data_IF_829677402629
#
_entry.id   IF_829677402629
#
_cell.length_a   1.000
_cell.length_b   1.000
_cell.length_c   1.000
_cell.angle_alpha   90.00
_cell.angle_beta   90.00
_cell.angle_gamma   90.00
#
_symmetry.space_group_name_H-M   'P 1'
#
loop_
_entity.id
_entity.type
_entity.pdbx_description
1 polymer ?
#
# COMPACT_ATOMS: atom_id res chain seq x y z
N UNK A 1 52.86 -33.50 -61.30
CA UNK A 1 53.38 -34.47 -59.69
C UNK A 1 52.20 -34.66 -59.28
N UNK A 2 51.73 -35.73 -59.50
CA UNK A 2 50.25 -36.42 -58.52
C UNK A 2 49.33 -36.08 -57.50
N UNK A 3 48.09 -36.37 -58.28
CA UNK A 3 47.28 -37.89 -57.64
C UNK A 3 46.88 -37.22 -56.44
N UNK A 4 45.25 -37.43 -56.46
CA UNK A 4 44.43 -38.05 -56.09
C UNK A 4 44.26 -38.79 -55.08
N UNK A 5 43.24 -38.75 -54.24
CA UNK A 5 42.12 -39.76 -53.29
C UNK A 5 42.27 -39.79 -52.12
N UNK A 6 41.20 -39.40 -50.90
CA UNK A 6 40.21 -40.57 -50.78
C UNK A 6 40.79 -41.60 -49.43
N UNK A 7 40.01 -41.27 -48.26
CA UNK A 7 39.31 -42.35 -47.67
C UNK A 7 40.37 -43.42 -46.62
N UNK A 8 39.54 -43.56 -45.39
CA UNK A 8 40.21 -44.64 -44.59
C UNK A 8 40.12 -44.53 -43.00
N UNK A 9 39.17 -44.41 -41.99
CA UNK A 9 38.43 -44.97 -41.32
C UNK A 9 39.32 -45.86 -40.25
N UNK A 10 39.03 -45.60 -38.90
CA UNK A 10 38.64 -46.85 -37.78
C UNK A 10 38.13 -45.89 -36.79
N UNK A 11 37.45 -45.53 -35.90
CA UNK A 11 36.79 -46.65 -34.70
C UNK A 11 37.01 -46.87 -33.28
N UNK A 12 36.85 -46.74 -32.42
CA UNK A 12 35.63 -46.95 -31.86
C UNK A 12 35.43 -46.07 -30.34
N UNK A 13 34.32 -45.44 -29.79
CA UNK A 13 33.09 -46.38 -29.08
C UNK A 13 33.50 -45.48 -27.91
N UNK A 14 32.18 -44.92 -27.22
CA UNK A 14 30.83 -46.15 -26.86
C UNK A 14 29.95 -44.46 -26.30
N UNK A 15 28.43 -43.97 -26.92
CA UNK A 15 27.25 -44.98 -26.80
C UNK A 15 27.00 -44.10 -25.34
N UNK A 16 25.28 -43.70 -25.41
CA UNK A 16 24.08 -43.38 -25.69
C UNK A 16 23.45 -42.80 -24.85
N UNK A 17 22.56 -41.60 -25.19
CA UNK A 17 21.49 -42.26 -25.80
C UNK A 17 20.00 -41.22 -25.92
N UNK A 18 19.36 -41.15 -26.89
CA UNK A 18 18.63 -40.07 -27.63
C UNK A 18 17.19 -40.64 -27.06
N UNK A 19 16.18 -39.35 -27.05
CA UNK A 19 15.20 -40.02 -28.25
C UNK A 19 13.85 -38.72 -28.31
N UNK A 20 13.69 -38.03 -29.97
CA UNK A 20 13.35 -37.33 -30.09
C UNK A 20 12.02 -37.49 -30.48
N UNK A 21 11.38 -36.67 -30.62
CA UNK A 21 9.90 -36.22 -31.45
C UNK A 21 9.15 -34.90 -31.98
N UNK A 22 9.39 -34.79 -33.00
CA UNK A 22 8.45 -33.49 -33.63
C UNK A 22 7.07 -34.24 -34.56
N UNK A 23 6.10 -33.94 -34.10
CA UNK A 23 4.97 -34.27 -34.88
C UNK A 23 4.16 -32.71 -34.55
N UNK A 24 3.96 -32.27 -35.76
CA UNK A 24 2.97 -30.84 -35.70
C UNK A 24 1.98 -31.86 -36.37
N UNK A 25 0.68 -32.00 -35.85
CA UNK A 25 -0.61 -32.02 -36.78
C UNK A 25 -1.74 -31.16 -36.20
N UNK A 26 -2.86 -30.86 -37.54
CA UNK A 26 -3.97 -29.70 -36.58
C UNK A 26 -5.11 -30.23 -36.35
N UNK A 27 -5.38 -29.85 -35.51
CA UNK A 27 -7.08 -29.66 -36.00
C UNK A 27 -7.90 -30.78 -35.46
N UNK A 28 -8.67 -30.95 -34.24
CA UNK A 28 -10.29 -31.07 -33.84
C UNK A 28 -10.32 -29.86 -32.54
N UNK A 29 -10.92 -29.10 -32.48
CA UNK A 29 -11.76 -28.26 -31.81
C UNK A 29 -12.91 -29.31 -31.73
N UNK A 30 -12.92 -29.77 -30.41
CA UNK A 30 -14.24 -30.36 -29.42
C UNK A 30 -14.41 -29.54 -28.20
N UNK A 31 -15.49 -28.74 -28.50
CA UNK A 31 -16.05 -28.33 -27.16
C UNK A 31 -16.65 -29.17 -26.14
N UNK A 32 -15.17 -29.06 -24.92
CA UNK A 32 -15.99 -29.16 -23.41
C UNK A 32 -16.02 -27.68 -23.25
N UNK A 33 -17.65 -27.43 -22.92
CA UNK A 33 -18.66 -26.60 -22.21
C UNK A 33 -18.63 -27.03 -20.63
N UNK A 34 -17.60 -26.36 -20.15
CA UNK A 34 -17.25 -26.16 -18.67
C UNK A 34 -18.75 -25.02 -18.60
N UNK A 35 -19.52 -25.68 -18.23
CA UNK A 35 -20.66 -24.76 -17.38
C UNK A 35 -20.31 -24.25 -16.38
N UNK A 36 -20.48 -22.68 -16.20
CA UNK A 36 -20.85 -22.39 -14.48
C UNK A 36 -19.62 -20.97 -14.47
N UNK A 37 -19.03 -20.40 -15.42
CA UNK A 37 -17.95 -18.74 -14.50
C UNK A 37 -19.44 -18.49 -14.37
N UNK A 38 -19.50 -18.24 -13.02
CA UNK A 38 -20.43 -16.92 -12.72
C UNK A 38 -19.33 -15.63 -12.69
N UNK A 39 -19.60 -14.52 -13.27
CA UNK A 39 -18.66 -13.70 -13.85
C UNK A 39 -18.23 -13.05 -12.41
N UNK A 40 -17.09 -13.09 -11.96
CA UNK A 40 -17.14 -11.87 -10.57
C UNK A 40 -17.39 -10.59 -11.06
N UNK A 41 -18.27 -10.03 -10.25
CA UNK A 41 -19.10 -8.77 -10.59
C UNK A 41 -17.28 -7.80 -10.69
N UNK A 42 -17.32 -7.22 -12.13
CA UNK A 42 -16.31 -6.50 -12.12
C UNK A 42 -16.57 -5.11 -11.25
N UNK A 43 -15.83 -4.92 -10.21
CA UNK A 43 -16.21 -3.76 -8.88
C UNK A 43 -15.20 -3.19 -9.50
N UNK A 44 -15.86 -2.26 -9.62
CA UNK A 44 -15.73 -0.67 -10.01
C UNK A 44 -15.16 -0.05 -9.29
N UNK A 45 -13.90 -0.14 -8.73
CA UNK A 45 -12.57 0.22 -7.68
C UNK A 45 -12.67 2.19 -7.77
N UNK A 46 -13.74 3.14 -8.79
CA UNK A 46 -13.62 4.18 -8.83
C UNK A 46 -15.19 4.65 -8.86
N UNK A 47 -15.38 4.83 -7.51
CA UNK A 47 -16.49 5.09 -7.04
C UNK A 47 -16.97 7.08 -7.41
N UNK A 48 -15.92 7.34 -7.78
CA UNK A 48 -15.48 8.53 -8.50
C UNK A 48 -13.81 9.22 -8.47
N UNK A 49 -13.35 9.10 -9.93
CA UNK A 49 -11.88 10.32 -10.19
C UNK A 49 -12.14 11.70 -9.99
N UNK A 50 -11.47 12.27 -8.70
CA UNK A 50 -11.85 13.49 -8.60
C UNK A 50 -10.12 14.34 -8.61
N UNK A 51 -10.32 15.75 -8.50
CA UNK A 51 -8.67 16.50 -8.49
C UNK A 51 -9.17 17.40 -7.66
N UNK A 52 -8.20 17.64 -7.02
CA UNK A 52 -8.21 18.69 -6.26
C UNK A 52 -6.85 19.64 -5.90
N UNK A 53 -6.45 21.18 -6.19
CA UNK A 53 -5.50 21.67 -5.84
C UNK A 53 -4.91 21.84 -4.99
N UNK A 54 -2.98 21.61 -4.73
CA UNK A 54 -2.50 21.98 -3.45
C UNK A 54 -2.31 23.95 -3.34
N UNK A 55 -1.90 23.93 -2.09
CA UNK A 55 -1.54 25.65 -2.17
C UNK A 55 -0.26 26.10 -2.72
N UNK A 56 0.23 25.38 -3.09
CA UNK A 56 1.57 25.44 -3.90
C UNK A 56 0.91 25.48 -5.43
N UNK A 57 -0.39 25.29 -6.01
CA UNK A 57 -0.47 25.36 -7.21
C UNK A 57 -0.42 23.35 -7.76
N UNK A 58 -0.56 22.49 -7.53
CA UNK A 58 -0.43 20.89 -7.73
C UNK A 58 -1.81 20.61 -7.88
N UNK A 59 -2.28 20.32 -9.19
CA UNK A 59 -3.25 19.33 -9.39
C UNK A 59 -2.87 17.77 -9.12
N UNK A 60 -3.77 17.37 -7.84
CA UNK A 60 -3.45 16.12 -7.31
C UNK A 60 -5.28 15.35 -7.87
N UNK A 61 -4.55 14.03 -8.45
CA UNK A 61 -5.65 13.57 -8.79
C UNK A 61 -6.11 12.41 -7.75
N UNK A 62 -7.25 11.94 -7.48
CA UNK A 62 -7.20 10.78 -6.65
C UNK A 62 -8.61 9.87 -6.97
N UNK A 63 -8.74 8.71 -6.60
CA UNK A 63 -9.78 7.92 -6.27
C UNK A 63 -10.56 8.19 -5.29
N UNK A 64 -11.74 8.36 -5.07
CA UNK A 64 -12.72 8.66 -4.55
C UNK A 64 -13.80 7.53 -3.88
N UNK A 65 -14.17 6.85 -2.84
CA UNK A 65 -15.03 5.76 -2.67
C UNK A 65 -16.05 6.17 -1.09
N UNK A 66 -17.00 7.13 -1.46
CA UNK A 66 -17.69 6.98 -0.17
C UNK A 66 -18.44 6.33 -0.04
N UNK A 67 -18.29 5.93 1.52
CA UNK A 67 -19.03 4.92 2.20
C UNK A 67 -20.24 4.98 2.40
N UNK A 68 -21.49 3.95 2.49
CA UNK A 68 -22.90 4.25 2.63
C UNK A 68 -23.43 4.36 3.90
N UNK A 69 -23.56 5.84 4.00
CA UNK A 69 -23.75 5.90 5.73
C UNK A 69 -25.63 5.99 5.69
N UNK A 70 -26.37 5.69 6.89
CA UNK A 70 -27.38 6.09 7.27
C UNK A 70 -27.78 7.21 6.31
N UNK A 71 -29.02 7.94 6.56
CA UNK A 71 -29.38 9.38 6.72
C UNK A 71 -29.15 9.81 8.25
N UNK A 72 -28.62 10.85 7.94
CA UNK A 72 -28.24 12.01 9.43
C UNK A 72 -26.92 11.33 9.95
N UNK A 73 -25.96 10.16 9.85
CA UNK A 73 -24.92 10.09 10.23
C UNK A 73 -24.07 10.43 9.44
N UNK A 74 -22.64 10.63 9.61
CA UNK A 74 -21.21 10.84 8.95
C UNK A 74 -20.42 10.09 8.81
N UNK A 75 -19.73 9.73 7.62
CA UNK A 75 -18.77 8.64 7.82
C UNK A 75 -17.41 9.23 8.21
N UNK A 76 -16.35 8.60 9.05
CA UNK A 76 -15.11 8.35 9.37
C UNK A 76 -14.23 8.50 7.94
N UNK A 77 -13.11 8.96 7.95
CA UNK A 77 -12.42 8.79 6.37
C UNK A 77 -11.09 8.66 6.89
N UNK A 78 -10.57 7.51 5.48
CA UNK A 78 -8.92 7.13 5.39
C UNK A 78 -8.49 8.01 3.54
N UNK A 79 -7.29 8.37 4.01
CA UNK A 79 -6.41 8.84 3.39
C UNK A 79 -5.49 7.31 2.73
N UNK A 80 -5.14 7.19 2.01
CA UNK A 80 -4.46 6.17 1.75
C UNK A 80 -3.18 7.33 0.67
N UNK A 81 -1.73 6.66 0.88
CA UNK A 81 -0.67 7.28 0.62
C UNK A 81 0.45 6.50 -0.09
N UNK A 82 0.45 6.33 -1.42
CA UNK A 82 1.41 5.05 -2.26
C UNK A 82 2.81 5.21 -1.93
N UNK A 83 3.74 4.15 -2.31
CA UNK A 83 4.74 3.89 -2.21
C UNK A 83 6.13 4.39 -3.46
N UNK A 84 7.19 4.27 -3.64
CA UNK A 84 7.71 4.58 -4.58
C UNK A 84 8.08 3.66 -5.61
N UNK A 85 8.16 3.27 -6.79
CA UNK A 85 7.49 4.09 -7.47
C UNK A 85 5.88 3.30 -7.18
N UNK A 86 5.23 4.11 -7.16
CA UNK A 86 3.66 3.28 -7.56
C UNK A 86 2.92 4.51 -7.91
N UNK A 87 1.37 4.14 -7.66
CA UNK A 87 0.24 5.37 -7.70
C UNK A 87 -0.97 4.38 -7.09
N UNK A 88 -1.96 5.68 -7.05
CA UNK A 88 -2.94 5.12 -5.86
C UNK A 88 -3.45 4.13 -6.19
N UNK A 89 -3.42 3.42 -7.15
CA UNK A 89 -4.06 1.91 -7.28
C UNK A 89 -3.07 0.74 -6.64
N UNK A 90 -2.18 1.26 -5.68
CA UNK A 90 -1.36 0.02 -4.91
C UNK A 90 -2.38 -0.18 -3.61
N UNK A 91 -3.41 0.68 -3.37
CA UNK A 91 -4.27 0.95 -2.11
C UNK A 91 -5.42 -0.06 -2.02
N UNK A 92 -5.77 -0.45 -3.74
CA UNK A 92 -7.77 -1.17 -4.05
C UNK A 92 -7.60 -2.15 -3.43
N UNK A 93 -6.95 -3.05 -2.37
CA UNK A 93 -6.86 -4.36 -1.87
C UNK A 93 -7.47 -3.76 -0.90
N UNK A 94 -7.20 -2.71 -0.17
CA UNK A 94 -7.82 -2.32 1.52
C UNK A 94 -9.06 -1.36 1.18
N UNK A 95 -9.32 -1.17 0.13
CA UNK A 95 -10.95 -0.57 -0.28
C UNK A 95 -11.71 -1.19 -0.11
N UNK A 96 -12.24 -1.85 -0.12
CA UNK A 96 -13.95 -3.22 0.30
C UNK A 96 -13.59 -3.07 1.60
N UNK A 97 -12.71 -2.90 1.81
CA UNK A 97 -11.90 -3.53 3.80
C UNK A 97 -12.70 -2.16 4.58
N UNK A 98 -12.50 -1.07 4.21
CA UNK A 98 -12.03 -0.16 5.11
C UNK A 98 -14.06 0.54 4.60
N UNK A 99 -14.05 0.48 3.07
CA UNK A 99 -15.51 1.23 2.86
C UNK A 99 -16.67 -0.13 3.11
N UNK A 100 -16.71 -0.94 2.83
CA UNK A 100 -17.77 -2.19 2.92
C UNK A 100 -17.67 -2.07 4.32
N UNK A 101 -17.26 -2.87 4.81
CA UNK A 101 -16.97 -3.54 6.26
C UNK A 101 -17.01 -2.52 7.30
N UNK A 102 -16.15 -1.59 6.95
CA UNK A 102 -16.04 -0.41 8.28
C UNK A 102 -17.46 0.85 8.10
N UNK A 103 -17.68 0.71 6.55
CA UNK A 103 -18.39 2.19 6.34
C UNK A 103 -17.33 3.85 6.51
N UNK A 104 -16.13 3.36 6.45
CA UNK A 104 -15.37 4.44 6.04
C UNK A 104 -14.72 4.58 4.92
N UNK A 105 -14.94 6.24 4.50
CA UNK A 105 -15.07 7.04 3.04
C UNK A 105 -13.29 7.11 3.01
N UNK A 106 -12.83 6.71 1.47
CA UNK A 106 -11.93 7.08 1.28
C UNK A 106 -11.46 7.33 0.59
N UNK A 107 -10.24 7.96 0.50
CA UNK A 107 -9.56 8.93 -0.69
C UNK A 107 -7.95 8.78 -0.37
N UNK A 108 -7.39 8.00 -1.86
CA UNK A 108 -6.22 7.35 -2.33
C UNK A 108 -5.84 8.43 -3.48
N UNK A 109 -4.78 8.66 -3.30
CA UNK A 109 -4.26 9.95 -4.17
C UNK A 109 -2.91 9.12 -5.07
N UNK A 110 -2.47 10.07 -5.85
CA UNK A 110 -1.50 9.85 -6.67
C UNK A 110 -0.63 11.23 -6.09
N UNK A 111 0.79 10.40 -5.53
CA UNK A 111 1.66 11.54 -5.05
C UNK A 111 2.15 12.57 -6.19
N UNK A 112 2.13 13.66 -6.35
CA UNK A 112 2.82 15.19 -7.04
C UNK A 112 4.30 14.46 -7.68
N UNK A 113 3.76 14.42 -9.22
CA UNK A 113 4.80 13.86 -10.24
C UNK A 113 4.44 12.62 -10.38
N UNK A 114 3.75 11.97 -10.02
CA UNK A 114 3.50 10.51 -10.68
C UNK A 114 1.82 10.33 -10.92
N UNK A 115 1.62 8.98 -11.84
CA UNK A 115 0.14 9.02 -11.96
C UNK A 115 -0.81 10.18 -12.71
N UNK A 116 -1.54 10.71 -12.27
CA UNK A 116 -2.76 11.63 -12.31
C UNK A 116 -2.05 13.06 -12.00
N UNK A 117 -0.82 12.81 -11.04
CA UNK A 117 -0.75 14.33 -10.35
C UNK A 117 0.29 15.10 -10.60
N UNK A 118 0.34 15.05 -12.27
CA UNK A 118 1.75 15.71 -12.67
C UNK A 118 1.69 16.85 -13.21
N UNK A 119 0.21 17.50 -13.15
CA UNK A 119 0.33 19.08 -13.45
C UNK A 119 0.37 20.07 -12.39
N UNK A 120 0.92 21.38 -12.70
CA UNK A 120 1.19 21.93 -14.02
C UNK A 120 2.41 21.68 -14.59
N UNK A 121 2.52 21.25 -15.90
CA UNK A 121 3.41 20.64 -16.67
C UNK A 121 4.62 22.08 -16.43
N UNK A 122 4.48 23.21 -16.48
CA UNK A 122 5.76 24.32 -16.14
C UNK A 122 6.65 23.48 -14.93
N UNK A 123 5.83 23.56 -14.23
CA UNK A 123 6.19 22.57 -12.64
C UNK A 123 7.20 21.38 -12.64
N UNK A 124 7.33 20.94 -13.89
CA UNK A 124 8.07 19.77 -13.82
C UNK A 124 8.26 18.65 -13.53
N UNK A 125 7.19 18.42 -12.56
CA UNK A 125 7.17 17.38 -11.33
C UNK A 125 7.26 15.61 -11.53
N UNK A 126 7.23 15.50 -12.74
CA UNK A 126 7.19 14.31 -13.03
C UNK A 126 8.75 14.04 -13.04
N UNK A 127 9.94 14.57 -13.30
CA UNK A 127 10.84 15.09 -13.57
C UNK A 127 11.47 15.03 -11.93
N UNK A 128 10.61 15.68 -11.54
CA UNK A 128 11.43 15.93 -10.02
C UNK A 128 11.18 14.54 -8.95
N UNK A 129 9.90 13.97 -9.16
CA UNK A 129 9.65 12.45 -9.10
C UNK A 129 10.41 11.75 -9.17
N UNK A 130 11.11 11.33 -10.30
CA UNK A 130 11.87 10.56 -10.80
C UNK A 130 13.28 10.54 -10.40
N UNK A 131 13.55 12.08 -10.38
CA UNK A 131 14.96 12.93 -9.86
C UNK A 131 15.33 12.30 -8.40
N UNK A 132 14.18 11.94 -7.72
CA UNK A 132 13.80 11.67 -6.29
C UNK A 132 14.41 12.92 -5.40
N UNK A 133 13.84 14.05 -6.24
CA UNK A 133 14.33 15.54 -5.79
C UNK A 133 13.64 16.02 -3.77
N UNK A 134 14.77 16.37 -2.60
CA UNK A 134 14.39 15.75 -1.60
C UNK A 134 12.92 17.32 -1.38
N UNK A 135 13.29 18.45 -2.12
CA UNK A 135 12.28 19.62 -1.62
C UNK A 135 11.16 19.01 -2.11
N UNK A 136 10.69 18.32 -3.51
CA UNK A 136 9.86 18.00 -3.59
C UNK A 136 8.94 16.90 -2.95
N UNK A 137 9.71 15.93 -2.24
CA UNK A 137 9.30 14.85 -1.66
C UNK A 137 8.67 15.86 -0.48
N UNK A 138 9.58 15.97 0.40
CA UNK A 138 9.22 17.36 1.48
C UNK A 138 7.89 18.17 1.50
N UNK A 139 7.69 18.85 0.19
CA UNK A 139 6.35 19.72 -0.08
C UNK A 139 5.20 18.58 -0.67
N UNK A 140 5.56 17.09 -0.30
CA UNK A 140 4.41 16.49 -0.73
C UNK A 140 3.19 16.16 0.47
N UNK A 141 3.84 16.96 1.41
CA UNK A 141 2.58 17.37 2.58
C UNK A 141 1.63 17.92 2.34
N UNK A 142 1.69 18.40 1.22
CA UNK A 142 1.02 19.84 0.87
C UNK A 142 -0.21 18.84 0.05
N UNK A 143 0.25 17.96 -0.53
CA UNK A 143 -0.82 16.93 -1.29
C UNK A 143 -1.67 16.23 -0.31
N UNK A 144 -1.79 16.13 1.35
CA UNK A 144 -2.15 15.44 2.10
C UNK A 144 -3.05 16.13 2.51
N UNK A 145 -2.73 17.39 2.80
CA UNK A 145 -3.45 18.77 3.43
C UNK A 145 -4.61 19.24 2.33
N UNK A 146 -4.48 19.06 0.98
CA UNK A 146 -5.21 19.53 0.25
C UNK A 146 -6.63 18.32 -0.13
N UNK A 147 -6.06 17.19 0.17
CA UNK A 147 -6.90 16.17 -0.03
C UNK A 147 -7.72 16.28 1.48
N UNK A 148 -7.28 16.57 2.55
CA UNK A 148 -8.19 16.88 3.87
C UNK A 148 -8.94 17.89 3.73
N UNK A 149 -8.55 19.41 3.12
CA UNK A 149 -9.15 20.30 3.01
C UNK A 149 -10.52 20.00 1.75
N UNK A 150 -10.15 18.85 1.05
CA UNK A 150 -11.05 18.47 0.20
C UNK A 150 -12.48 17.62 0.98
N UNK A 151 -12.38 16.97 1.33
CA UNK A 151 -12.76 16.18 2.17
C UNK A 151 -13.72 16.99 3.37
N UNK A 152 -13.26 18.09 3.78
CA UNK A 152 -13.92 18.64 4.94
C UNK A 152 -15.38 19.29 3.64
N UNK A 153 -15.04 19.74 3.01
CA UNK A 153 -16.20 20.05 2.15
C UNK A 153 -17.21 19.08 1.14
N UNK A 154 -16.84 17.71 1.79
CA UNK A 154 -18.34 16.39 0.83
C UNK A 154 -18.90 16.37 2.16
N UNK A 155 -20.38 16.03 1.87
CA UNK A 155 -21.52 15.73 2.66
C UNK A 155 -21.15 14.54 3.55
N UNK A 156 -21.73 14.20 4.43
CA UNK A 156 -21.80 13.22 5.11
C UNK A 156 -19.92 12.46 5.69
N UNK A 157 -19.27 13.11 5.68
CA UNK A 157 -18.22 13.22 5.97
C UNK A 157 -17.66 13.73 7.28
N UNK A 158 -17.07 13.05 8.66
CA UNK A 158 -16.61 13.52 9.44
C UNK A 158 -15.22 13.38 9.45
N UNK A 159 -14.56 14.63 9.49
CA UNK A 159 -12.64 14.32 9.10
C UNK A 159 -12.66 14.60 10.72
N UNK A 160 -13.39 14.51 11.60
CA UNK A 160 -12.58 14.44 13.47
C UNK A 160 -12.17 12.70 13.56
N UNK A 161 -13.53 12.15 12.63
CA UNK A 161 -12.69 10.62 12.95
C UNK A 161 -11.78 10.12 11.31
N UNK A 162 -10.36 10.65 11.58
CA UNK A 162 -9.35 10.34 9.96
C UNK A 162 -8.39 9.60 10.58
N UNK A 163 -8.34 8.71 9.71
CA UNK A 163 -6.76 7.91 9.89
C UNK A 163 -6.17 7.95 8.18
N UNK A 164 -5.31 7.83 8.27
CA UNK A 164 -4.10 7.72 7.08
C UNK A 164 -3.14 6.42 7.29
N UNK A 165 -3.03 6.21 5.76
CA UNK A 165 -2.40 5.07 5.48
C UNK A 165 -1.36 5.09 4.51
N UNK A 166 0.17 4.86 4.62
CA UNK A 166 1.12 5.02 4.22
C UNK A 166 2.02 3.64 3.91
N UNK A 167 2.58 3.72 2.64
CA UNK A 167 3.41 3.05 2.45
C UNK A 167 4.49 3.54 1.98
N UNK A 168 5.89 3.15 2.37
CA UNK A 168 7.43 3.68 2.07
C UNK A 168 7.64 5.24 2.25
N UNK A 169 8.16 6.13 1.53
CA UNK A 169 8.30 7.46 1.24
C UNK A 169 6.07 7.89 1.56
N UNK A 170 5.45 7.04 1.44
CA UNK A 170 3.88 7.45 1.73
C UNK A 170 3.70 7.58 3.50
N UNK A 171 4.17 6.47 4.32
CA UNK A 171 4.92 6.55 5.43
C UNK A 171 5.32 8.05 6.31
N UNK A 172 5.96 8.53 5.47
CA UNK A 172 6.93 9.71 5.77
C UNK A 172 5.87 10.59 5.74
N UNK A 173 5.67 10.96 4.52
CA UNK A 173 4.17 11.72 4.04
C UNK A 173 3.57 11.79 5.44
N UNK A 174 2.64 10.85 5.49
CA UNK A 174 2.03 10.66 6.30
C UNK A 174 1.68 11.16 7.91
N UNK A 175 3.51 10.89 8.56
CA UNK A 175 3.97 11.17 9.89
C UNK A 175 4.27 12.56 9.78
N UNK A 176 4.40 13.54 8.46
CA UNK A 176 5.25 14.77 8.32
C UNK A 176 2.95 15.65 8.25
N UNK A 177 2.02 14.80 7.97
CA UNK A 177 1.01 15.37 7.87
C UNK A 177 0.20 15.56 9.16
N UNK A 178 0.57 14.58 10.24
CA UNK A 178 -0.28 14.04 11.09
C UNK A 178 0.43 15.24 11.98
N UNK A 179 1.59 16.18 11.72
CA UNK A 179 2.25 17.28 12.91
C UNK A 179 1.64 18.39 12.45
N UNK A 180 0.72 18.95 11.41
CA UNK A 180 0.25 20.08 10.77
C UNK A 180 -1.12 20.60 11.38
N UNK A 181 -1.21 20.08 12.71
CA UNK A 181 -2.38 20.68 13.71
C UNK A 181 -3.87 20.58 13.05
N UNK A 182 -3.85 19.11 12.54
CA UNK A 182 -5.14 18.19 12.02
C UNK A 182 -5.33 17.23 12.63
N UNK A 183 -6.88 16.74 13.25
CA UNK A 183 -6.61 15.83 14.04
C UNK A 183 -7.14 14.46 13.05
N UNK A 184 -5.81 13.73 13.60
CA UNK A 184 -5.60 12.47 12.94
C UNK A 184 -5.34 11.15 13.96
N UNK A 185 -6.60 10.33 14.23
CA UNK A 185 -6.71 9.14 15.11
C UNK A 185 -5.58 7.95 14.72
N UNK A 186 -5.18 8.49 14.03
CA UNK A 186 -4.16 6.74 13.82
C UNK A 186 -3.53 6.97 11.95
N UNK A 187 -2.30 6.70 12.32
CA UNK A 187 -1.48 6.74 11.15
C UNK A 187 -1.21 5.21 10.93
N UNK A 188 -1.09 4.65 10.29
CA UNK A 188 -0.89 3.05 9.43
C UNK A 188 0.09 2.96 8.64
N UNK A 189 1.48 2.72 8.62
CA UNK A 189 2.45 2.25 7.57
C UNK A 189 2.73 1.02 7.17
N UNK A 190 3.04 0.74 5.72
CA UNK A 190 4.04 -0.46 5.29
C UNK A 190 5.11 -0.28 4.97
N UNK A 191 6.27 -0.68 5.77
CA UNK A 191 7.77 -0.54 5.19
C UNK A 191 8.10 0.70 5.62
N UNK A 192 8.00 1.57 6.73
CA UNK A 192 8.00 2.60 7.18
C UNK A 192 9.76 2.98 6.98
N UNK A 193 10.27 4.07 7.06
CA UNK A 193 12.12 4.64 6.84
C UNK A 193 11.98 5.87 7.51
N UNK A 194 12.79 6.10 8.36
CA UNK A 194 13.78 7.33 9.00
C UNK A 194 13.77 8.19 8.56
N UNK A 195 14.23 8.56 6.91
CA UNK A 195 14.59 9.59 6.12
C UNK A 195 13.89 9.54 4.55
N UNK A 196 13.16 8.50 4.20
CA UNK A 196 12.67 8.57 2.89
C UNK A 196 12.62 9.71 1.75
N UNK A 197 13.15 9.85 1.04
CA UNK A 197 13.41 10.83 0.06
C UNK A 197 14.01 12.34 1.24
N UNK A 198 14.57 12.26 1.76
CA UNK A 198 15.02 13.28 3.22
C UNK A 198 13.37 13.99 3.77
N UNK A 199 12.81 12.99 3.79
CA UNK A 199 11.03 13.24 5.24
C UNK A 199 12.18 12.71 6.05
N UNK A 200 12.18 13.61 7.19
CA UNK A 200 12.40 13.13 8.62
C UNK A 200 11.50 12.37 9.53
N UNK A 201 10.96 11.21 9.47
CA UNK A 201 10.22 10.59 9.88
C UNK A 201 10.80 10.26 11.36
N UNK A 202 11.90 10.39 11.77
CA UNK A 202 12.41 9.99 13.44
C UNK A 202 11.70 11.76 14.22
N UNK A 203 11.64 12.91 13.68
CA UNK A 203 11.28 13.90 14.08
C UNK A 203 9.60 14.27 14.02
N UNK A 204 8.93 13.76 12.99
CA UNK A 204 7.87 13.63 12.89
C UNK A 204 7.27 12.51 13.63
N UNK A 205 7.17 11.58 13.79
CA UNK A 205 6.80 10.58 14.95
C UNK A 205 7.18 11.01 16.70
N UNK A 206 8.30 11.68 17.10
CA UNK A 206 8.23 12.28 18.15
C UNK A 206 7.48 13.41 18.42
N UNK A 207 7.08 14.25 17.50
CA UNK A 207 6.01 15.48 17.45
C UNK A 207 4.52 14.86 17.52
N UNK A 208 4.13 13.57 17.44
CA UNK A 208 3.19 12.98 17.82
C UNK A 208 3.21 12.35 19.13
N UNK A 209 3.84 12.84 20.54
CA UNK A 209 3.69 12.46 21.44
C UNK A 209 2.95 13.79 22.18
N UNK A 210 1.63 13.45 22.94
CA UNK A 210 1.00 14.31 23.61
C UNK A 210 -0.49 14.04 22.71
N UNK A 211 -0.46 14.05 21.52
CA UNK A 211 -1.15 13.65 20.88
C UNK A 211 -2.23 12.47 20.86
N UNK A 212 -3.46 12.73 20.54
CA UNK A 212 -4.60 11.32 20.39
C UNK A 212 -4.31 10.73 18.71
N UNK A 213 -3.17 10.83 18.83
CA UNK A 213 -2.87 9.78 17.61
C UNK A 213 -2.35 8.86 17.21
N UNK A 214 -2.46 7.29 17.09
CA UNK A 214 -1.89 5.87 17.48
C UNK A 214 -1.06 5.59 16.38
N UNK A 215 -0.05 5.15 16.05
CA UNK A 215 0.72 4.50 15.46
C UNK A 215 0.98 3.17 14.99
N UNK A 216 0.91 2.54 13.68
CA UNK A 216 1.00 0.73 13.80
C UNK A 216 2.12 0.88 12.39
N UNK A 217 3.02 0.49 12.81
CA UNK A 217 4.34 0.32 12.01
C UNK A 217 4.51 -1.13 11.42
N UNK A 218 4.50 -1.33 10.40
CA UNK A 218 4.45 -2.96 9.58
C UNK A 218 5.74 -2.69 8.74
N UNK A 219 6.08 -4.42 8.72
CA UNK A 219 7.24 -4.30 7.63
C UNK A 219 7.60 -6.03 7.61
N UNK A 220 8.28 -5.89 7.02
CA UNK A 220 8.71 -7.43 6.87
C UNK A 220 10.23 -7.33 7.76
N UNK A 221 10.80 -8.61 8.00
CA UNK A 221 11.87 -8.82 8.63
C UNK A 221 13.35 -8.18 8.34
N UNK A 222 13.75 -8.10 7.21
CA UNK A 222 14.31 -7.49 6.36
C UNK A 222 14.21 -6.14 6.37
N UNK A 223 13.30 -5.60 7.01
CA UNK A 223 13.49 -3.74 6.51
C UNK A 223 12.90 -3.80 8.25
N UNK A 224 12.61 -4.64 9.49
CA UNK A 224 12.42 -4.15 10.54
C UNK A 224 12.95 -2.70 11.19
N UNK A 225 14.50 -2.97 11.19
CA UNK A 225 15.30 -1.75 11.91
C UNK A 225 15.11 -0.69 11.28
N UNK A 226 14.29 0.07 10.89
CA UNK A 226 13.73 1.28 10.92
C UNK A 226 12.34 1.23 11.75
N UNK A 227 11.51 0.48 11.99
CA UNK A 227 10.57 0.26 12.45
C UNK A 227 11.34 0.73 14.24
N UNK A 228 12.27 -0.51 14.68
CA UNK A 228 13.08 -0.50 15.71
C UNK A 228 13.31 0.87 16.00
N UNK A 229 14.03 2.08 15.13
CA UNK A 229 14.51 3.23 15.43
C UNK A 229 13.65 4.25 15.61
N UNK A 230 12.61 4.06 14.78
CA UNK A 230 10.88 4.71 15.14
C UNK A 230 10.76 4.81 16.68
N UNK A 231 10.11 3.71 16.64
CA UNK A 231 9.83 3.11 18.18
C UNK A 231 10.83 3.50 19.58
N UNK A 232 12.18 3.65 18.97
CA UNK A 232 12.99 3.95 20.19
C UNK A 232 13.24 5.80 20.08
N UNK A 233 13.21 5.96 18.69
CA UNK A 233 13.06 7.57 18.63
C UNK A 233 12.07 8.30 19.84
N UNK A 234 10.81 7.32 20.14
CA UNK A 234 9.55 8.17 20.48
C UNK A 234 10.00 7.09 22.48
N UNK A 235 11.18 7.04 22.29
CA UNK A 235 11.04 6.42 23.36
C UNK A 235 10.18 4.56 24.22
N UNK A 236 10.20 4.13 23.16
CA UNK A 236 9.27 3.41 23.46
C UNK A 236 7.93 3.53 23.60
N UNK A 237 6.89 4.35 23.27
CA UNK A 237 6.05 5.03 23.71
C UNK A 237 4.75 4.11 23.53
N UNK A 238 3.62 4.23 24.05
CA UNK A 238 2.50 2.75 23.83
C UNK A 238 1.70 3.57 22.58
N UNK A 239 1.88 5.05 22.28
CA UNK A 239 0.97 5.25 20.87
C UNK A 239 1.88 4.56 19.90
N UNK A 240 2.92 4.00 19.62
CA UNK A 240 3.55 3.47 18.67
C UNK A 240 3.50 1.85 18.90
N UNK A 241 3.18 1.35 17.71
CA UNK A 241 3.22 -0.37 18.08
C UNK A 241 4.03 -0.96 16.33
N UNK A 242 5.00 -1.69 16.23
CA UNK A 242 6.02 -2.37 15.29
C UNK A 242 5.18 -3.86 15.40
N UNK A 243 5.40 -4.39 13.66
CA UNK A 243 4.51 -5.48 13.45
C UNK A 243 5.59 -5.84 12.27
N UNK A 244 6.46 -6.91 12.96
CA UNK A 244 6.77 -7.75 11.73
C UNK A 244 6.33 -9.30 11.52
N UNK A 245 7.07 -9.49 9.91
CA UNK A 245 6.39 -10.29 8.68
C UNK A 245 7.33 -11.19 8.36
N UNK A 246 7.39 -12.19 7.53
CA UNK A 246 8.61 -12.95 6.92
C UNK A 246 8.94 -12.64 5.91
N UNK A 247 10.11 -12.37 5.39
CA UNK A 247 10.80 -12.23 4.22
C UNK A 247 11.67 -10.78 4.28
N UNK A 248 11.69 -9.74 3.15
CA UNK A 248 12.85 -8.90 3.02
C UNK A 248 12.08 -7.59 1.62
N UNK A 249 12.47 -7.07 1.46
CA UNK A 249 12.80 -6.04 0.52
C UNK A 249 11.36 -6.23 -1.18
N UNK A 250 11.45 -7.70 -1.20
CA UNK A 250 10.55 -8.21 -2.17
C UNK A 250 8.99 -8.05 -2.29
N UNK A 251 8.66 -7.59 -0.57
CA UNK A 251 7.17 -7.63 0.00
C UNK A 251 7.40 -5.77 0.43
N UNK A 252 8.22 -5.34 0.42
CA UNK A 252 8.42 -3.72 0.74
C UNK A 252 7.03 -3.18 0.32
N UNK A 253 6.29 -2.32 1.18
CA UNK A 253 4.97 -1.20 1.17
C UNK A 253 3.63 -2.50 0.70
N UNK A 254 3.28 -1.47 0.09
CA UNK A 254 1.81 -2.44 -0.47
C UNK A 254 2.16 -3.76 -1.17
N UNK A 255 3.62 -4.23 -1.41
CA UNK A 255 3.81 -5.56 -2.11
C UNK A 255 3.70 -6.64 -0.73
N UNK A 256 3.47 -5.71 0.46
CA UNK A 256 2.82 -6.84 1.72
C UNK A 256 1.70 -7.36 1.24
N UNK A 257 0.79 -6.75 0.63
CA UNK A 257 -0.59 -7.49 0.43
C UNK A 257 -0.72 -8.68 -0.27
N UNK A 258 0.74 -8.94 -1.57
CA UNK A 258 0.50 -10.21 -2.41
C UNK A 258 1.23 -11.38 -1.66
N UNK A 259 2.18 -10.95 -0.48
CA UNK A 259 2.45 -11.62 0.28
C UNK A 259 1.72 -13.18 0.50
N UNK A 260 2.40 -14.07 1.38
CA UNK A 260 2.15 -15.42 1.67
C UNK A 260 0.71 -15.28 3.12
N UNK A 261 1.21 -13.80 3.56
CA UNK A 261 0.81 -12.98 5.22
C UNK A 261 -0.18 -11.99 4.44
N UNK A 262 -0.54 -11.19 3.63
CA UNK A 262 -0.99 -10.50 2.69
C UNK A 262 -2.56 -10.02 3.52
N UNK A 263 -3.28 -11.12 3.20
CA UNK A 263 -4.11 -11.32 4.01
C UNK A 263 -4.26 -10.77 5.57
N UNK A 264 -3.09 -11.68 6.54
CA UNK A 264 -2.94 -10.98 7.65
C UNK A 264 -3.06 -9.46 7.62
N UNK A 265 -2.50 -8.61 7.04
CA UNK A 265 -1.41 -7.69 7.08
C UNK A 265 -3.11 -6.87 6.53
N UNK A 266 -3.49 -6.76 5.67
CA UNK A 266 -4.98 -6.24 5.69
C UNK A 266 -6.35 -6.53 6.43
N UNK A 267 -6.12 -7.32 7.06
CA UNK A 267 -6.52 -7.59 8.75
C UNK A 267 -6.36 -6.98 9.65
N UNK A 268 -4.99 -6.96 9.79
CA UNK A 268 -4.40 -6.04 10.86
C UNK A 268 -4.54 -4.09 10.31
N UNK A 269 -4.90 -3.94 9.36
CA UNK A 269 -4.88 -2.61 8.95
C UNK A 269 -6.72 -2.50 9.30
N UNK A 270 -7.02 -3.24 9.05
CA UNK A 270 -8.54 -3.58 8.98
C UNK A 270 -8.82 -2.65 10.63
N UNK A 271 -8.36 -4.00 11.47
CA UNK A 271 -8.26 -3.99 13.35
C UNK A 271 -8.45 -2.40 13.67
N UNK A 272 -6.85 -2.38 13.49
CA UNK A 272 -6.39 -0.93 13.51
C UNK A 272 -7.36 0.47 13.33
N UNK A 273 -7.85 0.30 11.88
CA UNK A 273 -9.00 1.91 11.57
C UNK A 273 -9.85 1.26 12.47
N UNK A 274 -10.37 0.47 12.91
CA UNK A 274 -11.93 -0.08 13.83
C UNK A 274 -11.39 0.83 14.80
N UNK A 275 -10.28 0.12 15.49
CA UNK A 275 -10.08 0.54 16.78
C UNK A 275 -10.13 2.30 17.28
N UNK A 276 -9.17 2.73 16.47
CA UNK A 276 -8.71 4.10 16.41
C UNK A 276 -10.25 5.11 15.86
N UNK A 277 -11.12 4.77 14.94
CA UNK A 277 -12.04 5.30 14.74
C UNK A 277 -12.86 5.18 15.57
N UNK A 278 -13.08 4.35 16.74
CA UNK A 278 -14.53 3.59 17.45
C UNK A 278 -15.69 3.64 16.57
N UNK A 279 -15.06 2.31 15.89
CA UNK A 279 -16.21 2.03 15.05
C UNK A 279 -17.02 0.63 15.75
N UNK A 280 -18.15 0.58 15.95
CA UNK A 280 -18.43 -0.20 16.60
C UNK A 280 -18.64 -1.84 15.69
N UNK A 281 -18.40 -2.98 16.60
CA UNK A 281 -18.64 -4.24 15.73
C UNK A 281 -20.13 -4.26 15.29
N UNK A 282 -20.30 -4.98 14.10
CA UNK A 282 -21.34 -5.74 13.97
C UNK A 282 -21.66 -7.21 14.56
N UNK A 283 -22.83 -7.44 14.89
CA UNK A 283 -23.00 -9.12 15.91
C UNK A 283 -22.30 -10.41 14.41
N UNK A 284 -21.92 -10.84 14.76
CA UNK A 284 -21.09 -11.87 14.26
C UNK A 284 -19.43 -11.40 13.90
N UNK A 285 -18.90 -10.41 13.93
CA UNK A 285 -17.46 -10.53 13.16
C UNK A 285 -16.50 -11.14 14.31
N UNK A 286 -16.87 -11.37 15.48
CA UNK A 286 -16.59 -11.79 16.31
C UNK A 286 -15.49 -13.72 16.46
N UNK A 287 -15.69 -14.22 14.98
CA UNK A 287 -15.33 -15.59 14.52
C UNK A 287 -14.19 -15.22 13.73
N UNK A 288 -13.91 -13.83 12.87
CA UNK A 288 -12.90 -13.74 12.12
C UNK A 288 -11.47 -13.14 12.41
N UNK A 289 -11.54 -12.62 13.97
CA UNK A 289 -10.32 -11.54 14.85
C UNK A 289 -9.60 -12.51 15.00
N UNK A 290 -10.23 -13.15 16.07
CA UNK A 290 -9.51 -13.98 17.09
C UNK A 290 -8.41 -15.20 16.66
N UNK A 291 -8.67 -15.70 15.07
CA UNK A 291 -7.91 -16.71 14.73
C UNK A 291 -6.73 -15.69 14.13
N UNK A 292 -6.82 -14.59 14.44
CA UNK A 292 -5.00 -14.07 13.35
C UNK A 292 -4.67 -13.74 14.39
N UNK A 293 -4.92 -13.63 15.66
CA UNK A 293 -4.30 -13.30 17.13
C UNK A 293 -3.62 -14.23 17.60
N UNK A 294 -3.54 -15.52 17.18
CA UNK A 294 -2.80 -16.72 17.96
C UNK A 294 -1.77 -16.91 17.29
N UNK A 295 -0.42 -16.04 16.49
CA UNK A 295 0.17 -16.36 15.79
C UNK A 295 1.17 -15.25 16.12
N UNK A 296 1.74 -15.76 17.28
CA UNK A 296 3.11 -15.08 17.73
C UNK A 296 3.24 -14.17 17.88
N UNK A 297 2.44 -13.76 19.38
CA UNK A 297 3.03 -12.46 20.56
C UNK A 297 4.18 -13.39 21.20
N UNK A 298 5.60 -13.04 20.39
CA UNK A 298 7.06 -13.54 20.44
C UNK A 298 7.25 -12.06 20.79
N UNK A 299 6.73 -11.80 22.13
CA UNK A 299 7.23 -10.99 23.07
C UNK A 299 8.07 -11.76 24.00
N UNK A 300 8.75 -12.51 23.88
CA UNK A 300 9.97 -13.00 23.90
C UNK A 300 10.98 -12.00 24.80
N UNK A 301 10.73 -11.61 25.54
CA UNK A 301 11.97 -10.77 26.77
C UNK A 301 13.16 -11.84 26.49
N UNK A 302 14.57 -11.39 25.93
CA UNK A 302 15.61 -11.85 26.35
C UNK A 302 16.61 -10.46 26.18
#
# INVERSE_FOLDING_TARGET
MLKNSRSGRKLAGLLALVMMAMFADRAAAQDIRLSGSRSQPKIDFSDRVITFKTSDGVEIEADWYPAKVEPGKRSPVAILIHMYPATRNSWKPMVPLLRDELGISVLAYDIRGTGGSVKPAEMNLQRKYEDRDAAHFAAAKNDTIAAYEWLTKQPNIDTSRMIVFGASVGCSISLDFATQGVLVKGVACLSPGTNYMGIDSLTHIRELKGRDTKVLLMSPEGEYEAIESLIKATDGADYVKGRKYDGGRENHGTRMFDAKYGDKVKRRLQKFARGVLDIKRKPGDDKKDDKDDDDNDDDKKD
#
